data_IF_592108948430
#
_entry.id   IF_592108948430
#
_cell.length_a   1.000
_cell.length_b   1.000
_cell.length_c   1.000
_cell.angle_alpha   90.00
_cell.angle_beta   90.00
_cell.angle_gamma   90.00
#
_symmetry.space_group_name_H-M   'P 1'
#
loop_
_entity.id
_entity.type
_entity.pdbx_description
1 polymer ?
#
# COMPACT_ATOMS: atom_id res chain seq x y z
N UNK A 1 87.77 -10.51 9.13
CA UNK A 1 86.81 -9.58 9.40
C UNK A 1 85.59 -9.64 8.75
N UNK A 2 84.44 -9.86 9.51
CA UNK A 2 83.12 -10.02 8.82
C UNK A 2 82.88 -8.81 8.70
N UNK A 3 82.60 -8.26 7.40
CA UNK A 3 81.79 -7.29 7.27
C UNK A 3 81.02 -6.87 6.98
N UNK A 4 79.99 -6.74 8.28
CA UNK A 4 78.38 -6.93 8.23
C UNK A 4 78.04 -5.14 7.35
N UNK A 5 77.77 -5.45 6.59
CA UNK A 5 77.07 -4.15 5.86
C UNK A 5 76.02 -3.59 7.27
N UNK A 6 75.85 -2.47 7.36
CA UNK A 6 74.69 -1.53 8.17
C UNK A 6 73.51 -1.42 7.59
N UNK A 7 72.68 -1.68 8.09
CA UNK A 7 71.36 -1.95 7.30
C UNK A 7 71.25 0.06 7.29
N UNK A 8 70.74 0.07 6.38
CA UNK A 8 69.96 1.85 5.59
C UNK A 8 68.48 1.78 5.86
N UNK A 9 68.20 2.80 7.15
CA UNK A 9 66.80 2.95 7.08
C UNK A 9 66.20 3.42 5.20
N UNK A 10 65.13 2.67 4.80
CA UNK A 10 64.42 2.92 3.94
C UNK A 10 63.93 4.88 3.56
N UNK A 11 63.73 5.20 2.42
CA UNK A 11 63.37 5.91 1.82
C UNK A 11 62.09 6.24 1.15
N UNK A 12 61.18 6.85 2.16
CA UNK A 12 60.05 6.94 2.07
C UNK A 12 59.72 8.42 0.65
N UNK A 13 59.01 7.98 -0.13
CA UNK A 13 59.12 9.30 -1.64
C UNK A 13 57.40 9.26 -1.64
N UNK A 14 56.49 10.17 -1.59
CA UNK A 14 54.91 10.55 -1.36
C UNK A 14 54.63 11.33 -2.62
N UNK A 15 53.87 10.76 -3.22
CA UNK A 15 52.88 11.93 -4.53
C UNK A 15 51.84 11.72 -4.28
N UNK A 16 51.01 13.16 -4.81
CA UNK A 16 49.27 12.79 -4.47
C UNK A 16 49.64 12.41 -6.16
N UNK A 17 48.79 11.33 -6.40
CA UNK A 17 48.58 10.20 -7.92
C UNK A 17 47.26 11.30 -8.42
N UNK A 18 46.08 11.54 -7.49
CA UNK A 18 44.84 12.10 -8.16
C UNK A 18 44.30 12.90 -7.13
N UNK A 19 43.45 14.15 -7.18
CA UNK A 19 43.54 14.22 -8.22
C UNK A 19 44.81 15.25 -8.84
N UNK A 20 44.81 15.89 -9.87
CA UNK A 20 45.54 16.35 -11.05
C UNK A 20 46.23 17.94 -10.57
N UNK A 21 44.70 18.24 -9.83
CA UNK A 21 44.37 19.87 -9.58
C UNK A 21 44.58 20.14 -8.11
N UNK A 22 45.07 21.33 -7.49
CA UNK A 22 44.84 21.48 -6.13
C UNK A 22 45.12 22.75 -5.98
N UNK A 23 44.28 23.04 -5.02
CA UNK A 23 43.96 22.64 -3.86
C UNK A 23 42.15 21.88 -4.46
N UNK A 24 42.13 20.42 -3.83
CA UNK A 24 41.18 19.72 -4.09
C UNK A 24 39.80 19.93 -3.43
N UNK A 25 38.82 19.82 -4.38
CA UNK A 25 37.33 20.18 -3.99
C UNK A 25 36.74 18.94 -3.18
N UNK A 26 35.83 19.20 -2.25
CA UNK A 26 35.26 18.18 -1.63
C UNK A 26 34.35 17.33 -2.34
N UNK A 27 34.31 16.38 -2.01
CA UNK A 27 33.62 14.93 -2.18
C UNK A 27 34.35 14.31 -3.53
N UNK A 28 35.70 14.78 -3.81
CA UNK A 28 36.68 13.91 -5.01
C UNK A 28 37.43 13.03 -3.77
N UNK A 29 37.52 11.98 -4.72
CA UNK A 29 39.01 10.89 -3.92
C UNK A 29 39.72 11.70 -4.02
N UNK A 30 40.86 11.86 -3.15
CA UNK A 30 42.49 11.89 -3.24
C UNK A 30 43.12 10.76 -3.25
N UNK A 31 43.79 10.61 -3.68
CA UNK A 31 44.96 9.27 -3.71
C UNK A 31 46.45 9.89 -3.82
N UNK A 32 47.04 9.19 -2.48
CA UNK A 32 48.58 9.70 -2.50
C UNK A 32 49.10 8.21 -2.61
N UNK A 33 50.74 8.05 -3.48
CA UNK A 33 51.18 7.02 -3.76
C UNK A 33 52.62 7.14 -3.00
N UNK A 34 53.12 5.74 -2.36
CA UNK A 34 54.00 5.55 -1.70
C UNK A 34 55.13 5.10 -2.72
N UNK A 35 54.74 4.30 -3.90
CA UNK A 35 55.24 3.00 -4.80
C UNK A 35 56.72 4.06 -5.45
N UNK A 36 56.91 5.45 -4.95
CA UNK A 36 58.71 5.66 -5.60
C UNK A 36 59.28 5.80 -4.36
N UNK A 37 59.18 4.80 -3.00
CA UNK A 37 59.72 4.93 -2.21
C UNK A 37 60.53 3.29 -2.56
N UNK A 38 61.84 3.61 -1.93
CA UNK A 38 62.80 2.32 -1.90
C UNK A 38 63.58 2.21 -0.57
N UNK A 39 64.76 1.41 -0.53
CA UNK A 39 65.31 0.42 0.57
C UNK A 39 66.41 0.63 -0.40
N UNK A 40 67.95 1.65 0.50
CA UNK A 40 69.29 1.69 0.41
C UNK A 40 70.00 0.41 0.23
N UNK A 41 69.43 -0.57 0.94
CA UNK A 41 70.18 -1.73 1.07
C UNK A 41 70.15 -2.49 -0.55
N UNK A 42 71.09 -3.12 -0.69
CA UNK A 42 71.80 -3.52 -2.10
C UNK A 42 70.56 -4.76 -2.16
N UNK A 43 70.42 -5.54 -1.39
CA UNK A 43 69.36 -6.84 -1.00
C UNK A 43 67.92 -5.95 -0.27
N UNK A 44 67.71 -5.18 -0.06
CA UNK A 44 66.94 -4.44 0.82
C UNK A 44 65.07 -4.35 0.16
N UNK A 45 64.42 -4.68 1.14
CA UNK A 45 62.84 -3.99 0.54
C UNK A 45 62.24 -3.52 1.60
N UNK A 46 61.09 -3.24 1.23
CA UNK A 46 59.91 -2.11 2.14
C UNK A 46 59.36 -3.48 2.37
N UNK A 47 59.06 -3.81 3.44
CA UNK A 47 58.33 -4.53 4.04
C UNK A 47 56.75 -4.17 4.59
N UNK A 48 56.70 -3.19 5.28
CA UNK A 48 55.51 -2.41 5.78
C UNK A 48 55.21 -1.32 5.97
N UNK A 49 54.05 -0.60 5.35
CA UNK A 49 53.33 0.49 5.11
C UNK A 49 52.72 1.30 6.47
N UNK A 50 52.88 2.21 6.91
CA UNK A 50 51.33 2.62 7.71
C UNK A 50 51.42 4.37 7.67
N UNK A 51 50.34 4.38 7.00
CA UNK A 51 49.63 5.79 7.10
C UNK A 51 48.93 5.97 8.13
N UNK A 52 48.83 7.07 8.58
CA UNK A 52 48.41 7.83 9.69
C UNK A 52 48.16 9.48 9.02
N UNK A 53 46.69 10.13 9.86
CA UNK A 53 46.70 11.54 9.68
C UNK A 53 47.21 12.13 11.19
N UNK A 54 48.13 12.74 10.98
CA UNK A 54 48.72 13.63 11.81
C UNK A 54 47.89 15.32 12.06
N UNK A 55 47.57 16.12 11.04
CA UNK A 55 46.72 17.16 11.55
C UNK A 55 45.73 17.27 10.14
N UNK A 56 44.68 18.58 9.99
CA UNK A 56 44.00 18.49 9.89
C UNK A 56 42.62 18.19 9.41
N UNK A 57 41.46 18.71 8.94
CA UNK A 57 40.25 18.18 8.77
C UNK A 57 40.15 16.13 8.96
N UNK A 58 39.50 15.70 9.91
CA UNK A 58 39.50 14.26 9.77
C UNK A 58 39.10 13.35 8.65
N UNK A 59 39.56 12.70 8.62
CA UNK A 59 39.18 11.77 7.18
C UNK A 59 39.32 10.21 7.52
N UNK A 60 38.69 9.28 6.54
CA UNK A 60 39.14 8.02 6.78
C UNK A 60 39.50 7.66 5.30
N UNK A 61 40.96 6.67 5.55
CA UNK A 61 42.05 6.78 5.01
C UNK A 61 41.44 4.89 4.64
N UNK A 62 41.51 4.68 3.36
CA UNK A 62 41.28 3.46 2.83
C UNK A 62 43.12 3.28 2.18
N UNK A 63 43.49 1.74 2.41
CA UNK A 63 44.65 1.53 2.28
C UNK A 63 45.58 2.10 2.96
N UNK A 64 45.59 2.09 4.14
CA UNK A 64 46.18 2.50 5.01
C UNK A 64 47.77 1.96 5.59
N UNK A 65 47.81 0.72 5.48
CA UNK A 65 48.42 -0.14 5.06
C UNK A 65 49.73 -0.79 3.91
N UNK A 66 49.01 0.09 2.90
CA UNK A 66 49.46 -0.28 1.65
C UNK A 66 50.84 0.92 1.25
N UNK A 67 50.99 0.73 -0.06
CA UNK A 67 52.08 1.78 -0.73
C UNK A 67 50.98 3.18 -1.20
N UNK A 68 49.37 2.74 -1.55
CA UNK A 68 48.61 3.74 -1.62
C UNK A 68 47.27 3.74 -0.89
N UNK A 69 47.41 4.99 -0.41
CA UNK A 69 46.69 5.37 0.57
C UNK A 69 45.19 6.66 -0.32
N UNK A 70 44.23 6.04 0.00
CA UNK A 70 43.12 6.87 -0.88
C UNK A 70 41.96 7.20 0.72
N UNK A 71 41.17 9.05 0.04
CA UNK A 71 40.56 9.34 1.48
C UNK A 71 39.30 10.46 -0.04
N UNK A 72 38.20 10.69 0.75
CA UNK A 72 37.18 11.56 0.24
C UNK A 72 37.37 12.91 0.87
N UNK A 73 38.09 13.58 0.07
CA UNK A 73 38.02 15.43 0.65
C UNK A 73 37.07 15.84 1.34
N UNK A 74 37.42 16.16 2.80
CA UNK A 74 36.05 16.43 3.85
C UNK A 74 35.37 18.13 2.91
N UNK A 75 34.17 18.30 3.42
CA UNK A 75 33.87 19.56 3.60
C UNK A 75 34.88 20.56 4.74
N UNK A 76 34.82 22.04 4.18
CA UNK A 76 35.50 22.92 4.91
C UNK A 76 35.05 23.91 4.52
N UNK A 77 34.91 24.68 5.65
CA UNK A 77 34.76 26.16 5.71
C UNK A 77 35.92 27.11 5.46
N UNK A 78 37.14 26.93 5.22
CA UNK A 78 37.88 27.82 4.94
C UNK A 78 39.20 26.30 4.37
N UNK A 79 40.13 26.89 3.37
CA UNK A 79 40.92 26.22 2.68
C UNK A 79 41.72 25.94 4.18
N UNK A 80 41.94 24.52 3.76
CA UNK A 80 42.81 23.70 4.69
C UNK A 80 43.43 22.58 4.76
N UNK A 81 44.34 22.09 4.94
CA UNK A 81 45.02 20.57 4.59
C UNK A 81 44.76 19.99 5.41
N UNK A 82 45.00 18.71 4.65
CA UNK A 82 44.95 17.14 5.31
C UNK A 82 46.77 16.70 5.21
N UNK A 83 47.17 16.68 6.21
CA UNK A 83 47.99 16.27 6.89
C UNK A 83 48.16 14.81 6.95
N UNK A 84 49.11 13.91 6.19
CA UNK A 84 49.19 12.41 6.25
C UNK A 84 50.79 12.11 6.71
N UNK A 85 51.38 11.48 7.19
CA UNK A 85 52.50 11.00 7.94
C UNK A 85 52.53 9.29 7.20
N UNK A 86 53.69 8.82 6.65
CA UNK A 86 53.99 7.67 6.41
C UNK A 86 55.03 7.20 7.18
N UNK A 87 54.88 5.94 7.59
CA UNK A 87 56.06 5.11 8.17
C UNK A 87 56.09 4.28 7.30
N UNK A 88 57.46 3.36 6.57
CA UNK A 88 57.75 2.23 6.31
C UNK A 88 58.50 1.70 6.80
N UNK A 89 58.79 0.30 6.70
CA UNK A 89 59.57 -0.62 7.54
C UNK A 89 60.49 -1.51 6.47
N UNK A 90 61.82 -1.68 6.27
CA UNK A 90 62.57 -3.19 5.48
C UNK A 90 62.19 -3.92 6.26
N UNK A 91 62.91 -4.75 5.40
CA UNK A 91 62.79 -6.69 5.97
C UNK A 91 63.74 -6.75 6.97
N UNK A 92 65.15 -5.88 6.94
CA UNK A 92 65.69 -5.22 8.41
C UNK A 92 65.42 -4.57 9.39
N UNK A 93 64.06 -4.47 9.30
CA UNK A 93 63.55 -3.42 10.85
C UNK A 93 64.13 -2.03 10.67
N UNK A 94 64.59 -1.65 9.92
CA UNK A 94 65.02 0.37 10.00
C UNK A 94 63.77 0.68 9.04
N UNK A 95 63.52 2.13 9.66
CA UNK A 95 62.29 2.55 9.55
C UNK A 95 62.65 3.93 9.11
N UNK A 96 61.63 4.34 7.71
CA UNK A 96 61.18 5.62 6.92
C UNK A 96 60.64 6.21 7.31
N UNK A 97 60.33 7.50 7.24
CA UNK A 97 58.96 8.89 7.74
C UNK A 97 58.88 9.48 6.65
N UNK A 98 58.02 9.45 6.03
CA UNK A 98 57.65 10.88 5.49
C UNK A 98 56.00 11.36 5.88
N UNK A 99 56.25 12.77 5.76
CA UNK A 99 54.62 13.81 5.33
C UNK A 99 54.29 14.19 4.08
N UNK A 100 52.69 14.22 3.68
CA UNK A 100 52.33 15.29 2.68
C UNK A 100 51.23 15.79 3.39
N UNK A 101 51.22 17.39 2.70
CA UNK A 101 49.88 17.96 2.86
C UNK A 101 49.11 17.81 1.42
N UNK A 102 47.91 17.56 1.40
CA UNK A 102 46.94 17.76 0.57
C UNK A 102 45.86 19.00 0.82
N UNK A 103 46.16 19.87 0.18
CA UNK A 103 45.62 21.09 0.44
C UNK A 103 43.94 21.36 0.31
N UNK A 104 42.88 21.04 0.63
CA UNK A 104 41.58 20.99 0.34
C UNK A 104 40.90 22.09 0.12
N UNK A 105 40.06 22.50 -0.57
CA UNK A 105 39.53 24.20 -1.14
C UNK A 105 38.52 24.42 0.09
N UNK A 106 38.17 25.63 0.33
CA UNK A 106 37.16 26.28 0.78
C UNK A 106 35.59 25.73 -0.06
N UNK A 107 34.22 25.67 0.78
CA UNK A 107 33.44 25.07 -0.12
C UNK A 107 32.77 26.41 0.16
N UNK A 108 32.01 26.69 -0.70
CA UNK A 108 31.37 28.08 -0.42
C UNK A 108 29.86 27.77 -0.12
N UNK A 109 29.29 26.25 0.16
CA UNK A 109 28.12 25.44 0.63
C UNK A 109 28.72 24.75 2.00
N UNK A 110 28.15 25.19 2.99
CA UNK A 110 28.40 24.99 4.07
C UNK A 110 27.78 23.39 4.98
N UNK A 111 26.60 23.31 4.45
CA UNK A 111 25.91 22.23 4.30
C UNK A 111 25.29 21.57 3.40
N UNK A 112 25.47 20.73 3.12
CA UNK A 112 24.92 19.74 1.78
C UNK A 112 23.53 18.73 2.04
N UNK A 113 22.36 19.57 2.62
CA UNK A 113 21.08 18.74 2.74
C UNK A 113 20.95 17.78 1.29
N UNK A 114 20.81 16.02 2.21
CA UNK A 114 20.44 15.19 1.42
C UNK A 114 19.60 14.48 1.79
N UNK A 115 18.41 14.73 0.45
CA UNK A 115 16.64 14.30 1.05
C UNK A 115 16.71 12.74 0.80
N UNK A 116 17.74 11.91 -0.11
CA UNK A 116 18.18 10.77 -0.55
C UNK A 116 17.06 11.15 -1.90
N UNK A 117 16.99 9.89 -2.99
CA UNK A 117 17.14 9.70 -4.32
C UNK A 117 14.72 9.79 -4.61
N UNK A 118 14.58 10.05 -5.00
CA UNK A 118 13.01 10.56 -5.34
C UNK A 118 12.48 8.81 -5.54
N UNK A 119 11.18 8.58 -5.57
CA UNK A 119 10.74 7.45 -4.97
C UNK A 119 9.42 7.02 -5.90
N UNK A 120 9.28 6.20 -5.86
CA UNK A 120 8.16 5.28 -7.18
C UNK A 120 7.29 4.06 -6.06
N UNK A 121 5.94 4.28 -6.17
CA UNK A 121 5.11 3.50 -4.85
C UNK A 121 4.03 3.60 -5.38
N UNK A 122 3.25 2.45 -4.60
CA UNK A 122 1.74 2.33 -4.60
C UNK A 122 1.04 3.25 -3.35
N UNK A 123 0.07 3.64 -3.43
CA UNK A 123 -0.45 3.81 -3.08
C UNK A 123 -0.70 2.88 -1.38
N UNK A 124 -1.06 3.32 -0.45
CA UNK A 124 -0.55 2.62 0.90
C UNK A 124 0.42 2.26 1.70
N UNK A 125 1.41 1.82 0.47
CA UNK A 125 2.98 1.45 0.54
C UNK A 125 3.34 2.72 1.79
N UNK A 126 3.91 2.23 2.93
CA UNK A 126 5.05 3.12 3.98
C UNK A 126 6.30 3.24 3.13
N UNK A 127 6.25 4.60 3.08
CA UNK A 127 7.18 5.60 2.14
C UNK A 127 9.13 5.83 3.25
N UNK A 128 9.67 5.40 3.53
CA UNK A 128 11.24 5.42 3.88
C UNK A 128 11.44 7.04 3.61
N UNK A 129 11.62 8.05 4.41
CA UNK A 129 12.57 9.14 3.70
C UNK A 129 13.95 9.39 4.87
N UNK A 130 15.13 9.57 4.10
CA UNK A 130 16.33 9.08 4.90
C UNK A 130 16.89 10.25 4.48
N UNK A 131 17.28 11.17 5.06
CA UNK A 131 18.08 12.49 5.54
C UNK A 131 19.78 12.54 5.76
N UNK A 132 20.18 11.31 6.01
CA UNK A 132 21.08 10.54 7.05
C UNK A 132 22.56 11.03 5.43
N UNK A 133 22.66 10.98 4.58
CA UNK A 133 23.14 11.29 3.36
C UNK A 133 23.70 13.01 3.63
N UNK A 134 23.10 13.91 4.06
CA UNK A 134 23.63 15.01 4.64
C UNK A 134 25.15 15.28 5.36
N UNK A 135 25.46 16.50 4.39
CA UNK A 135 27.13 16.96 4.73
C UNK A 135 26.77 18.12 5.25
N UNK A 136 27.79 18.21 6.37
CA UNK A 136 27.90 19.48 6.95
C UNK A 136 29.01 20.00 7.64
N UNK A 137 29.62 21.09 7.25
CA UNK A 137 31.22 21.83 7.76
C UNK A 137 31.57 21.58 9.38
N UNK A 138 30.46 21.09 10.43
CA UNK A 138 30.84 21.36 11.75
C UNK A 138 30.20 19.84 12.39
N UNK A 139 29.84 18.44 11.10
CA UNK A 139 29.59 17.26 11.59
C UNK A 139 28.44 16.97 12.12
N UNK A 140 27.98 17.99 12.81
CA UNK A 140 26.55 18.03 13.56
C UNK A 140 25.66 18.40 13.02
N UNK A 141 24.30 17.89 12.93
CA UNK A 141 23.17 18.64 12.36
C UNK A 141 21.83 18.05 13.15
N UNK A 142 20.45 18.81 12.55
CA UNK A 142 19.38 18.56 13.12
C UNK A 142 18.61 18.32 11.65
N UNK A 143 17.98 17.33 11.49
CA UNK A 143 17.05 17.53 10.54
C UNK A 143 15.33 17.51 10.53
N UNK A 144 14.67 18.51 9.73
CA UNK A 144 13.17 18.28 9.63
C UNK A 144 12.37 18.23 8.24
N UNK A 145 11.53 17.37 8.01
CA UNK A 145 10.81 16.88 7.19
C UNK A 145 9.66 17.77 6.83
N UNK A 146 9.27 18.32 5.64
CA UNK A 146 7.84 18.98 5.67
C UNK A 146 7.73 19.03 4.28
N UNK A 147 6.16 19.10 3.49
CA UNK A 147 5.54 18.59 2.51
C UNK A 147 5.28 19.40 1.85
N UNK A 148 5.84 20.33 0.68
CA UNK A 148 5.82 21.23 -0.39
C UNK A 148 4.52 21.08 -0.84
N UNK A 149 4.13 19.69 -1.72
CA UNK A 149 2.77 19.74 -2.57
C UNK A 149 2.58 18.39 -2.70
N UNK A 150 1.24 18.56 -2.84
CA UNK A 150 0.39 17.04 -3.06
C UNK A 150 -0.71 16.72 -1.85
N UNK A 151 -1.18 15.97 -1.84
CA UNK A 151 -2.19 15.04 -1.00
C UNK A 151 -1.78 15.42 0.64
N UNK A 152 -2.36 15.97 1.74
CA UNK A 152 -1.79 16.36 3.46
C UNK A 152 -1.27 15.23 3.53
N UNK A 153 -0.14 14.88 3.99
CA UNK A 153 0.54 13.34 4.36
C UNK A 153 0.65 13.84 6.03
N UNK A 154 0.70 12.75 6.61
CA UNK A 154 0.82 12.34 8.24
C UNK A 154 2.16 11.60 8.22
N UNK A 155 3.19 12.72 8.21
CA UNK A 155 4.78 12.47 8.66
C UNK A 155 5.06 12.01 9.79
N UNK A 156 5.42 10.87 10.10
CA UNK A 156 5.70 10.12 10.97
C UNK A 156 7.60 10.84 11.38
N UNK A 157 8.04 11.16 12.84
CA UNK A 157 9.22 11.51 12.85
C UNK A 157 9.60 12.74 11.82
N UNK A 158 8.71 13.55 11.90
CA UNK A 158 9.19 14.52 11.05
C UNK A 158 10.22 15.75 11.47
N UNK A 159 10.90 15.47 12.80
CA UNK A 159 11.85 16.26 13.16
C UNK A 159 13.53 15.16 13.11
N UNK A 160 13.50 13.88 12.80
CA UNK A 160 14.23 12.80 12.62
C UNK A 160 14.91 13.03 11.27
N UNK A 161 16.02 12.84 11.23
CA UNK A 161 16.78 12.62 9.48
C UNK A 161 16.28 10.97 8.64
N UNK A 162 15.11 9.97 10.47
CA UNK A 162 14.79 8.98 9.48
C UNK A 162 13.22 9.52 9.44
N UNK A 163 12.52 9.47 8.91
CA UNK A 163 10.97 9.81 8.80
C UNK A 163 10.11 8.98 7.95
N UNK A 164 9.07 8.64 8.06
CA UNK A 164 8.10 7.89 6.84
C UNK A 164 6.32 8.63 7.10
N UNK A 165 5.89 7.99 6.16
CA UNK A 165 4.71 8.40 5.65
C UNK A 165 4.01 7.14 4.78
N UNK A 166 2.67 6.83 5.10
CA UNK A 166 2.05 6.23 4.38
C UNK A 166 1.36 7.19 3.01
N UNK A 167 1.77 6.15 1.95
CA UNK A 167 1.08 6.49 0.30
C UNK A 167 -0.51 7.01 0.29
N UNK A 168 -0.60 8.09 -0.09
CA UNK A 168 -2.08 8.36 -0.04
C UNK A 168 -2.94 6.98 -1.05
N UNK A 169 -4.53 7.61 -0.75
CA UNK A 169 -5.22 7.02 -1.12
C UNK A 169 -5.19 8.28 -2.52
N UNK A 170 -5.62 7.89 -4.06
CA UNK A 170 -5.22 8.66 -4.97
C UNK A 170 -6.18 8.16 -6.23
N UNK A 171 -6.53 8.89 -6.96
CA UNK A 171 -6.93 8.54 -8.38
C UNK A 171 -6.34 9.21 -9.23
N UNK A 172 -5.45 7.96 -9.98
CA UNK A 172 -4.88 7.65 -11.07
C UNK A 172 -3.16 7.64 -10.59
N UNK A 173 -2.45 9.03 -11.63
CA UNK A 173 -1.18 8.77 -10.86
C UNK A 173 -0.87 10.59 -9.44
N UNK A 174 0.14 10.77 -8.64
CA UNK A 174 -0.16 11.41 -8.17
C UNK A 174 1.29 11.86 -7.87
N UNK A 175 1.55 13.45 -7.63
CA UNK A 175 3.36 14.20 -7.47
C UNK A 175 3.07 14.47 -6.20
N UNK A 176 3.59 14.22 -4.76
CA UNK A 176 4.13 14.82 -3.69
C UNK A 176 5.45 15.01 -3.42
N UNK A 177 5.58 16.41 -2.91
CA UNK A 177 6.92 17.38 -3.38
C UNK A 177 7.07 17.65 -1.87
N UNK A 178 8.33 16.65 -1.10
CA UNK A 178 8.68 17.16 0.41
C UNK A 178 10.12 17.67 0.20
N UNK A 179 10.53 18.09 1.31
CA UNK A 179 11.41 19.00 1.23
C UNK A 179 12.47 19.07 3.09
N UNK A 180 13.60 18.36 2.33
CA UNK A 180 14.41 18.35 3.79
C UNK A 180 15.27 19.90 4.30
N UNK A 181 14.95 19.95 5.47
CA UNK A 181 15.65 21.50 5.91
C UNK A 181 16.68 20.48 6.93
N UNK A 182 17.83 20.66 6.71
CA UNK A 182 18.89 20.42 7.88
C UNK A 182 19.23 22.32 8.35
N UNK A 183 19.59 22.00 9.85
CA UNK A 183 20.75 23.32 10.63
C UNK A 183 21.47 22.55 11.03
N UNK A 184 22.73 23.14 10.76
CA UNK A 184 24.09 22.86 11.80
C UNK A 184 23.82 23.87 13.52
N UNK A 185 25.42 22.98 13.97
CA UNK A 185 25.41 23.65 15.08
C UNK A 185 25.41 24.88 15.40
N UNK A 186 25.81 25.74 14.12
CA UNK A 186 25.89 26.77 14.54
C UNK A 186 24.01 27.90 13.45
N UNK A 187 23.61 27.04 13.98
CA UNK A 187 22.33 27.47 13.58
C UNK A 187 22.07 28.62 11.77
N UNK A 188 23.34 27.18 11.01
CA UNK A 188 22.72 27.52 9.46
C UNK A 188 22.42 26.73 9.14
N UNK A 189 21.10 27.05 7.99
CA UNK A 189 20.33 25.92 7.42
C UNK A 189 20.19 26.03 5.94
N UNK A 190 20.32 24.72 5.37
CA UNK A 190 19.72 24.37 4.22
C UNK A 190 19.17 23.40 3.64
N UNK A 191 18.29 23.09 2.52
CA UNK A 191 17.26 22.36 1.80
C UNK A 191 17.48 21.74 0.81
N UNK A 192 17.46 20.59 0.77
CA UNK A 192 17.33 19.67 -0.30
C UNK A 192 15.34 19.14 -0.33
N UNK A 193 15.49 18.71 -1.86
CA UNK A 193 14.21 18.35 -2.30
C UNK A 193 13.53 16.42 -2.58
N UNK A 194 12.71 15.78 -2.11
CA UNK A 194 12.90 14.86 -3.20
C UNK A 194 11.19 14.96 -4.04
N UNK A 195 11.16 13.85 -4.81
CA UNK A 195 9.65 13.71 -5.05
C UNK A 195 9.34 12.38 -5.24
N UNK A 196 7.80 12.16 -4.64
CA UNK A 196 7.31 10.80 -4.44
C UNK A 196 6.44 10.85 -5.44
N UNK A 197 6.72 10.03 -6.31
CA UNK A 197 5.46 9.74 -7.20
C UNK A 197 4.73 8.06 -6.96
N UNK A 198 2.89 8.84 -7.03
CA UNK A 198 2.24 7.55 -6.20
C UNK A 198 1.33 7.42 -7.31
N UNK A 199 1.32 5.87 -7.57
CA UNK A 199 0.12 4.90 -8.58
C UNK A 199 -0.21 4.34 -7.76
N UNK A 200 -2.03 3.71 -8.41
CA UNK A 200 -2.60 3.58 -7.30
C UNK A 200 -2.25 1.77 -7.49
N UNK A 201 -2.86 1.64 -6.31
CA UNK A 201 -2.88 0.04 -6.15
C UNK A 201 -3.75 -0.88 -6.59
N UNK A 202 -3.56 -2.40 -6.93
CA UNK A 202 -4.62 -2.96 -7.53
C UNK A 202 -5.14 -3.61 -5.98
N UNK A 203 -6.44 -2.70 -5.68
CA UNK A 203 -7.16 -3.42 -4.57
C UNK A 203 -8.34 -4.28 -5.54
N UNK A 204 -8.25 -4.41 -6.24
CA UNK A 204 -9.82 -5.19 -7.12
C UNK A 204 -10.90 -4.08 -7.19
N UNK A 205 -11.70 -4.36 -7.72
CA UNK A 205 -13.11 -4.12 -8.20
C UNK A 205 -14.47 -3.97 -7.31
N UNK A 206 -14.26 -5.03 -6.49
CA UNK A 206 -15.23 -5.19 -5.21
C UNK A 206 -14.72 -4.75 -3.86
N UNK A 207 -15.69 -4.62 -2.98
CA UNK A 207 -15.59 -3.88 -1.66
C UNK A 207 -14.73 -4.88 -0.87
N UNK A 208 -14.07 -5.99 -1.29
CA UNK A 208 -13.66 -6.96 -0.38
C UNK A 208 -14.46 -7.97 0.39
N UNK A 209 -14.32 -8.89 1.44
CA UNK A 209 -15.31 -9.50 2.15
C UNK A 209 -15.46 -8.85 3.57
N UNK A 210 -14.73 -7.46 4.11
CA UNK A 210 -15.51 -6.85 5.07
C UNK A 210 -14.54 -7.71 6.18
N UNK A 211 -13.28 -8.82 6.33
CA UNK A 211 -12.37 -8.86 7.13
C UNK A 211 -11.18 -8.52 7.43
N UNK A 212 -10.85 -7.63 8.24
CA UNK A 212 -9.86 -6.59 8.27
C UNK A 212 -8.78 -7.05 9.40
N UNK A 213 -9.23 -8.35 10.35
CA UNK A 213 -8.54 -8.80 11.44
C UNK A 213 -8.12 -10.03 10.88
N UNK A 214 -6.30 -11.05 11.26
CA UNK A 214 -5.91 -11.80 11.22
C UNK A 214 -6.11 -12.07 12.59
N UNK A 215 -5.69 -13.33 12.50
CA UNK A 215 -5.89 -14.49 13.66
C UNK A 215 -5.03 -15.34 13.71
N UNK A 216 -4.44 -16.22 14.96
CA UNK A 216 -3.71 -17.41 15.24
C UNK A 216 -4.80 -18.10 16.37
N UNK A 217 -4.21 -19.44 16.79
CA UNK A 217 -5.14 -20.24 17.71
C UNK A 217 -5.62 -19.62 18.70
N UNK A 218 -5.32 -18.39 19.23
CA UNK A 218 -5.39 -17.44 20.21
C UNK A 218 -5.87 -16.44 20.18
N UNK A 219 -6.57 -16.24 18.84
CA UNK A 219 -7.35 -14.74 18.65
C UNK A 219 -6.55 -13.98 17.45
N UNK A 220 -7.09 -12.75 17.74
CA UNK A 220 -6.44 -11.59 16.87
C UNK A 220 -5.10 -11.38 16.79
N UNK A 221 -4.29 -11.26 15.84
CA UNK A 221 -3.26 -10.73 15.64
C UNK A 221 -2.65 -9.65 14.85
N UNK A 222 -1.76 -8.86 14.42
CA UNK A 222 -0.89 -7.99 13.67
C UNK A 222 -1.11 -8.74 12.14
N UNK A 223 -1.59 -8.38 11.34
CA UNK A 223 -1.56 -9.15 9.99
C UNK A 223 0.09 -8.13 9.22
N UNK A 224 0.23 -9.14 8.30
CA UNK A 224 1.70 -10.04 8.31
C UNK A 224 2.40 -10.55 8.83
N UNK A 225 1.98 -11.13 9.46
CA UNK A 225 2.84 -12.27 10.29
C UNK A 225 2.92 -13.66 9.01
N UNK A 226 4.36 -13.85 8.80
CA UNK A 226 4.60 -14.67 8.31
C UNK A 226 4.36 -16.05 8.74
N UNK A 227 4.09 -16.41 10.09
CA UNK A 227 3.99 -17.27 10.54
C UNK A 227 2.18 -17.91 10.26
N UNK A 228 1.53 -16.97 10.19
CA UNK A 228 0.19 -17.11 9.78
C UNK A 228 -0.13 -16.12 8.36
N UNK A 229 0.88 -16.69 7.19
CA UNK A 229 0.47 -16.03 5.60
C UNK A 229 -1.11 -16.08 5.03
N UNK A 230 -1.34 -15.08 4.11
CA UNK A 230 -2.04 -15.20 3.15
C UNK A 230 -3.85 -15.26 3.75
N UNK A 231 -3.85 -14.22 4.89
CA UNK A 231 -5.02 -14.43 5.67
C UNK A 231 -5.92 -13.18 5.06
N UNK A 232 -7.17 -13.15 5.22
CA UNK A 232 -8.34 -12.34 4.48
C UNK A 232 -7.79 -10.94 4.61
N UNK A 233 -7.61 -10.13 5.83
CA UNK A 233 -6.80 -9.15 6.37
C UNK A 233 -5.67 -8.84 6.00
N UNK A 234 -4.77 -9.50 5.48
CA UNK A 234 -3.32 -8.82 4.76
C UNK A 234 -3.60 -8.70 3.07
N UNK A 235 -4.59 -8.95 2.57
CA UNK A 235 -5.00 -8.40 1.47
C UNK A 235 -5.57 -7.61 0.96
N UNK A 236 -6.37 -7.07 -0.02
CA UNK A 236 -7.11 -6.66 -0.76
C UNK A 236 -7.58 -4.86 -0.10
N UNK A 237 -8.33 -4.69 -0.15
CA UNK A 237 -8.98 -3.32 0.85
C UNK A 237 -9.25 -3.67 1.77
N UNK A 238 -9.64 -4.93 2.53
CA UNK A 238 -9.71 -4.66 3.67
C UNK A 238 -8.24 -4.86 4.26
N UNK A 239 -7.21 -4.61 3.88
CA UNK A 239 -5.82 -4.38 4.35
C UNK A 239 -5.73 -2.95 4.65
N UNK A 240 -6.60 -2.07 3.88
CA UNK A 240 -6.59 -1.13 3.55
C UNK A 240 -7.36 0.01 4.23
N UNK A 241 -7.99 -0.73 4.84
CA UNK A 241 -9.41 0.30 5.33
C UNK A 241 -9.60 1.41 5.88
N UNK A 242 -8.26 1.44 6.95
CA UNK A 242 -7.83 2.57 7.53
C UNK A 242 -7.73 4.08 6.34
N UNK A 243 -6.93 4.12 5.17
CA UNK A 243 -6.28 5.02 4.26
C UNK A 243 -7.59 4.68 3.41
N UNK A 244 -8.60 3.84 3.15
CA UNK A 244 -9.47 4.51 2.14
C UNK A 244 -10.21 5.50 2.44
N UNK A 245 -10.26 6.52 1.11
CA UNK A 245 -11.09 7.40 1.11
C UNK A 245 -12.91 6.76 0.43
N UNK A 246 -13.59 7.29 1.19
CA UNK A 246 -14.94 6.89 1.16
C UNK A 246 -16.14 8.20 0.44
N UNK A 247 -16.54 7.90 -0.50
CA UNK A 247 -17.65 9.01 -1.30
C UNK A 247 -18.90 8.66 -0.44
N UNK A 248 -19.45 8.05 0.16
CA UNK A 248 -20.53 7.43 0.88
C UNK A 248 -20.18 7.35 2.50
N UNK A 249 -21.12 6.26 3.16
CA UNK A 249 -20.31 5.27 3.88
C UNK A 249 -20.63 3.72 4.03
N UNK A 250 -20.15 3.39 4.95
CA UNK A 250 -20.19 1.71 5.12
C UNK A 250 -19.43 0.95 6.11
N UNK A 251 -19.34 0.00 6.52
CA UNK A 251 -17.95 -0.17 7.33
C UNK A 251 -17.13 -1.10 6.74
N UNK A 252 -15.83 -0.89 7.31
CA UNK A 252 -14.64 -1.18 6.75
C UNK A 252 -14.37 -1.32 5.34
N UNK A 253 -14.74 -1.59 4.41
CA UNK A 253 -13.90 -1.30 2.86
C UNK A 253 -15.04 -0.86 1.96
N UNK A 254 -16.61 -0.99 2.43
CA UNK A 254 -17.48 -1.03 1.67
C UNK A 254 -18.06 0.44 1.61
N UNK A 255 -18.28 1.19 0.47
CA UNK A 255 -18.95 2.25 0.43
C UNK A 255 -19.85 2.35 -0.35
N UNK A 256 -20.94 3.12 0.15
CA UNK A 256 -22.25 2.60 -0.20
C UNK A 256 -23.25 4.65 -0.16
N UNK A 257 -23.82 5.11 -0.82
CA UNK A 257 -24.56 5.90 -1.11
C UNK A 257 -26.00 6.31 -1.10
N UNK A 258 -26.62 6.52 -0.03
CA UNK A 258 -27.79 6.51 -0.28
C UNK A 258 -28.90 7.43 -1.85
N UNK A 259 -29.54 6.48 -2.18
CA UNK A 259 -30.52 7.09 -3.81
C UNK A 259 -31.97 7.33 -3.23
N UNK A 260 -33.01 8.09 -3.34
CA UNK A 260 -34.07 8.27 -3.25
C UNK A 260 -35.22 7.47 -4.30
N UNK A 261 -36.34 7.95 -4.23
CA UNK A 261 -37.10 6.83 -5.47
C UNK A 261 -36.68 7.78 -7.10
N UNK A 262 -36.31 8.74 -7.14
CA UNK A 262 -35.41 8.94 -8.54
C UNK A 262 -34.36 8.76 -9.43
N UNK A 263 -33.41 8.42 -8.22
CA UNK A 263 -32.23 7.88 -8.29
C UNK A 263 -31.55 8.77 -8.08
N UNK A 264 -32.22 10.08 -7.19
CA UNK A 264 -30.89 11.46 -6.70
C UNK A 264 -30.16 10.96 -5.07
N UNK A 265 -28.90 11.37 -5.44
CA UNK A 265 -28.49 10.99 -3.56
C UNK A 265 -29.09 11.93 -2.49
N UNK A 266 -29.03 11.01 -2.16
CA UNK A 266 -29.80 11.71 -0.61
C UNK A 266 -28.48 11.53 0.25
N UNK A 267 -28.77 12.66 1.49
CA UNK A 267 -27.54 12.74 2.94
C UNK A 267 -27.15 11.69 3.29
N UNK A 268 -26.37 10.69 3.98
CA UNK A 268 -26.20 9.72 4.63
C UNK A 268 -27.01 9.36 5.89
N UNK A 269 -27.47 10.54 6.75
CA UNK A 269 -28.07 10.61 7.42
C UNK A 269 -29.65 10.58 7.42
N UNK A 270 -30.04 10.18 5.77
CA UNK A 270 -31.26 10.26 5.53
C UNK A 270 -32.31 8.69 5.91
N UNK A 271 -33.44 8.52 6.32
CA UNK A 271 -34.14 7.61 6.66
C UNK A 271 -34.71 7.42 5.49
N UNK A 272 -34.95 8.37 4.49
CA UNK A 272 -35.72 8.40 3.58
C UNK A 272 -34.62 8.05 2.20
N UNK A 273 -35.05 6.66 1.75
CA UNK A 273 -33.96 6.37 0.46
C UNK A 273 -34.70 5.06 0.22
N UNK A 274 -34.58 4.98 -1.18
CA UNK A 274 -35.11 4.17 -2.21
C UNK A 274 -34.27 2.90 -2.86
N UNK A 275 -33.35 3.46 -2.79
CA UNK A 275 -31.90 2.00 -3.26
C UNK A 275 -30.88 2.65 -2.78
N UNK A 276 -29.83 1.74 -3.29
CA UNK A 276 -28.27 1.50 -2.68
C UNK A 276 -26.97 1.67 -3.94
N UNK A 277 -26.55 2.93 -4.13
CA UNK A 277 -25.09 2.68 -5.05
C UNK A 277 -24.06 2.23 -4.11
N UNK A 278 -23.61 1.18 -4.65
CA UNK A 278 -22.38 0.74 -4.03
C UNK A 278 -21.33 1.32 -5.05
N UNK A 279 -20.83 2.23 -4.51
CA UNK A 279 -19.03 3.14 -4.85
C UNK A 279 -18.36 2.62 -5.51
N UNK A 280 -17.87 1.07 -4.93
CA UNK A 280 -17.12 0.79 -5.17
C UNK A 280 -17.04 -0.15 -6.78
N UNK A 281 -18.38 -0.85 -6.89
CA UNK A 281 -18.31 -1.40 -8.54
C UNK A 281 -19.82 -0.70 -9.07
N UNK A 282 -20.15 0.24 -8.56
CA UNK A 282 -20.98 1.44 -9.41
C UNK A 282 -22.57 0.89 -9.67
N UNK A 283 -22.32 -0.31 -8.94
CA UNK A 283 -24.12 -0.86 -8.64
C UNK A 283 -24.88 -0.47 -8.33
N UNK A 284 -26.18 -0.42 -8.51
CA UNK A 284 -27.05 -0.20 -7.78
C UNK A 284 -28.26 -1.11 -7.10
N UNK A 285 -28.67 -1.20 -5.61
CA UNK A 285 -29.23 -2.70 -5.26
C UNK A 285 -30.53 -2.17 -4.80
N UNK A 286 -31.29 -2.74 -5.06
CA UNK A 286 -32.51 -2.90 -4.33
C UNK A 286 -33.02 -2.50 -2.71
N UNK A 287 -33.59 -1.71 -2.50
CA UNK A 287 -34.14 -1.40 -0.90
C UNK A 287 -35.28 -2.40 -0.80
N UNK A 288 -35.31 -3.35 -0.14
CA UNK A 288 -36.60 -4.27 0.21
C UNK A 288 -37.79 -3.41 1.06
N UNK A 289 -39.14 -3.74 1.11
CA UNK A 289 -39.94 -3.06 1.86
C UNK A 289 -40.24 -3.51 3.10
N UNK A 290 -40.82 -3.08 4.16
CA UNK A 290 -40.91 -3.90 5.79
C UNK A 290 -41.93 -4.89 5.45
N UNK A 291 -42.30 -5.72 5.96
CA UNK A 291 -42.95 -6.83 6.29
C UNK A 291 -44.15 -6.58 6.97
N UNK A 292 -45.68 -5.16 6.60
CA UNK A 292 -46.64 -4.93 6.47
C UNK A 292 -47.79 -6.65 6.62
N UNK A 293 -47.54 -6.66 5.74
CA UNK A 293 -48.89 -8.43 5.45
C UNK A 293 -47.78 -9.22 4.70
N UNK A 294 -48.58 -10.62 5.26
CA UNK A 294 -47.71 -11.38 4.54
C UNK A 294 -48.16 -11.78 3.29
N UNK A 295 -47.93 -12.45 1.69
CA UNK A 295 -47.98 -12.47 1.21
C UNK A 295 -49.50 -13.40 0.93
N UNK A 296 -50.47 -13.46 0.29
CA UNK A 296 -50.40 -12.66 -1.12
C UNK A 296 -50.91 -11.03 -0.57
N UNK A 297 -50.99 -10.63 0.45
CA UNK A 297 -51.61 -8.97 0.59
C UNK A 297 -50.43 -8.09 1.15
N UNK A 298 -49.31 -8.58 0.45
CA UNK A 298 -47.58 -7.79 0.97
C UNK A 298 -47.43 -6.84 -0.11
N UNK A 299 -46.77 -5.83 -0.10
CA UNK A 299 -46.55 -5.04 -0.98
C UNK A 299 -45.04 -5.84 -2.22
N UNK A 300 -45.42 -5.12 -3.55
CA UNK A 300 -44.38 -5.95 -4.57
C UNK A 300 -42.93 -6.42 -4.06
N UNK A 301 -42.46 -5.73 -2.99
CA UNK A 301 -41.08 -4.99 -2.57
C UNK A 301 -40.90 -5.65 -1.35
N UNK A 302 -42.07 -5.94 -0.92
CA UNK A 302 -41.85 -6.59 0.96
C UNK A 302 -40.76 -7.93 1.08
N UNK A 303 -39.97 -7.58 2.43
CA UNK A 303 -38.64 -8.65 2.41
C UNK A 303 -39.03 -10.03 2.40
N UNK A 304 -40.49 -10.27 2.80
CA UNK A 304 -40.64 -11.55 3.03
C UNK A 304 -41.22 -12.12 2.18
N UNK A 305 -41.23 -11.20 0.55
CA UNK A 305 -41.94 -12.18 -0.50
C UNK A 305 -41.07 -13.02 -1.18
N UNK A 306 -41.36 -13.69 -1.54
CA UNK A 306 -40.71 -15.26 -2.63
C UNK A 306 -41.15 -15.80 -3.31
N UNK A 307 -39.81 -16.07 -4.57
CA UNK A 307 -40.16 -16.32 -5.81
C UNK A 307 -39.70 -17.82 -6.20
N UNK A 308 -39.94 -18.56 -6.97
CA UNK A 308 -39.66 -19.69 -7.70
C UNK A 308 -38.71 -19.22 -9.00
N UNK A 309 -37.71 -20.27 -9.29
CA UNK A 309 -36.22 -19.41 -10.45
C UNK A 309 -37.18 -19.33 -11.55
N UNK A 310 -37.74 -18.67 -12.08
CA UNK A 310 -38.02 -18.12 -13.76
C UNK A 310 -37.32 -17.30 -14.48
N UNK A 311 -36.01 -17.44 -14.68
CA UNK A 311 -35.60 -16.71 -15.68
C UNK A 311 -35.35 -17.06 -17.25
N UNK A 312 -35.96 -16.12 -18.03
CA UNK A 312 -35.61 -16.10 -19.83
C UNK A 312 -34.48 -15.12 -19.74
N UNK A 313 -33.74 -15.16 -19.00
CA UNK A 313 -31.85 -14.80 -19.58
C UNK A 313 -31.07 -15.84 -20.17
N UNK A 314 -30.38 -15.83 -20.77
CA UNK A 314 -29.18 -16.55 -21.68
C UNK A 314 -28.07 -16.90 -20.73
N UNK A 315 -28.31 -16.44 -19.28
CA UNK A 315 -27.42 -16.86 -18.09
C UNK A 315 -28.55 -18.34 -17.50
N UNK A 316 -29.54 -18.69 -17.72
CA UNK A 316 -30.23 -19.83 -17.48
C UNK A 316 -29.93 -21.53 -17.84
N UNK A 317 -28.43 -21.45 -18.09
CA UNK A 317 -28.16 -22.55 -18.32
C UNK A 317 -29.14 -23.60 -19.30
N UNK A 318 -29.81 -23.22 -20.20
CA UNK A 318 -30.98 -23.58 -21.25
C UNK A 318 -32.43 -23.91 -20.73
N UNK A 319 -32.98 -23.87 -19.22
CA UNK A 319 -33.34 -24.27 -18.59
C UNK A 319 -34.19 -22.82 -17.81
N UNK A 320 -35.32 -22.90 -18.56
CA UNK A 320 -35.97 -21.43 -17.88
C UNK A 320 -36.64 -21.74 -16.24
N UNK A 321 -36.94 -22.78 -16.16
CA UNK A 321 -37.25 -23.43 -14.54
C UNK A 321 -39.06 -22.82 -14.47
N UNK A 322 -40.03 -23.33 -13.69
CA UNK A 322 -41.32 -23.56 -13.58
C UNK A 322 -41.85 -22.37 -12.83
N UNK A 323 -42.59 -21.39 -12.84
CA UNK A 323 -43.21 -20.25 -12.06
C UNK A 323 -43.92 -20.73 -10.91
N UNK A 324 -44.25 -20.53 -9.45
CA UNK A 324 -44.91 -20.71 -8.77
C UNK A 324 -46.50 -19.53 -8.94
N UNK A 325 -47.44 -20.56 -8.24
CA UNK A 325 -48.90 -20.38 -8.95
C UNK A 325 -48.95 -18.67 -7.77
N UNK A 326 -49.94 -18.09 -8.56
CA UNK A 326 -50.15 -16.56 -8.45
C UNK A 326 -50.82 -16.03 -7.26
N UNK A 327 -50.61 -15.31 -6.41
CA UNK A 327 -50.90 -15.21 -4.81
C UNK A 327 -50.93 -16.18 -3.67
N UNK A 328 -49.77 -16.87 -4.06
CA UNK A 328 -49.24 -17.54 -2.84
C UNK A 328 -48.28 -17.00 -2.12
N UNK A 329 -46.95 -16.70 -2.50
CA UNK A 329 -45.57 -16.37 -2.13
C UNK A 329 -45.53 -14.78 -2.59
N UNK A 330 -45.95 -14.28 -3.17
CA UNK A 330 -45.68 -12.83 -3.30
C UNK A 330 -47.34 -12.45 -3.87
N UNK A 331 -47.50 -10.78 -3.85
CA UNK A 331 -48.46 -10.28 -4.47
C UNK A 331 -49.54 -9.95 -5.42
N UNK A 332 -48.21 -11.14 -6.57
CA UNK A 332 -48.70 -10.90 -8.35
C UNK A 332 -49.99 -11.80 -8.58
N UNK A 333 -50.61 -11.15 -9.34
CA UNK A 333 -52.00 -12.07 -10.19
C UNK A 333 -51.79 -12.76 -11.18
N UNK A 334 -50.17 -12.71 -11.45
CA UNK A 334 -49.79 -13.46 -12.64
C UNK A 334 -49.49 -15.02 -12.44
N UNK A 335 -48.43 -14.48 -11.53
CA UNK A 335 -47.33 -15.98 -11.20
C UNK A 335 -46.85 -14.94 -9.97
N UNK A 336 -45.71 -16.04 -9.07
CA UNK A 336 -44.72 -15.79 -8.17
C UNK A 336 -43.47 -16.28 -8.80
N UNK A 337 -43.27 -16.38 -9.66
CA UNK A 337 -42.08 -16.45 -10.53
C UNK A 337 -41.19 -15.26 -10.62
N UNK A 338 -39.77 -15.42 -10.63
CA UNK A 338 -38.68 -14.25 -10.43
C UNK A 338 -38.94 -13.64 -11.94
N UNK A 339 -39.09 -13.74 -12.92
CA UNK A 339 -39.50 -13.25 -13.97
C UNK A 339 -40.87 -12.44 -14.39
N UNK A 340 -42.09 -12.53 -13.87
CA UNK A 340 -42.95 -11.66 -12.90
C UNK A 340 -42.41 -10.47 -12.22
N UNK A 341 -41.82 -10.89 -11.11
CA UNK A 341 -41.26 -9.87 -10.22
C UNK A 341 -40.26 -9.02 -10.82
N UNK A 342 -39.52 -9.29 -12.19
CA UNK A 342 -38.28 -8.33 -12.31
C UNK A 342 -39.30 -7.49 -13.48
N UNK A 343 -40.31 -7.94 -14.48
CA UNK A 343 -40.91 -7.22 -15.28
C UNK A 343 -41.72 -6.15 -14.33
N UNK A 344 -42.25 -6.56 -13.41
CA UNK A 344 -43.19 -5.61 -12.40
C UNK A 344 -42.51 -4.45 -11.64
N UNK A 345 -40.99 -4.55 -11.28
CA UNK A 345 -40.11 -3.75 -11.29
C UNK A 345 -39.92 -2.79 -11.88
N UNK A 346 -39.33 -3.17 -12.97
CA UNK A 346 -39.14 -2.78 -13.98
C UNK A 346 -40.18 -1.40 -14.53
N UNK A 347 -41.69 -2.27 -14.48
CA UNK A 347 -42.63 -1.26 -14.95
C UNK A 347 -42.92 -0.12 -14.08
N UNK A 348 -42.20 0.13 -12.84
CA UNK A 348 -42.51 1.27 -12.08
C UNK A 348 -41.16 2.01 -12.30
N UNK A 349 -39.67 2.13 -12.96
CA UNK A 349 -39.00 2.81 -12.73
C UNK A 349 -38.26 2.85 -11.43
N UNK A 350 -38.53 1.73 -10.71
CA UNK A 350 -37.90 2.34 -9.17
C UNK A 350 -36.68 2.63 -9.17
N UNK A 351 -36.63 3.86 -8.34
CA UNK A 351 -35.14 4.58 -8.00
C UNK A 351 -34.80 4.41 -9.30
N UNK A 352 -35.24 5.78 -9.84
CA UNK A 352 -35.38 6.24 -11.62
C UNK A 352 -34.88 5.12 -12.29
N UNK A 353 -34.52 4.16 -12.39
CA UNK A 353 -34.45 2.98 -13.34
C UNK A 353 -35.41 1.52 -13.98
N UNK A 354 -35.33 0.94 -14.91
CA UNK A 354 -36.13 0.00 -15.43
C UNK A 354 -35.08 -1.42 -15.99
N UNK A 355 -33.97 -1.45 -15.64
CA UNK A 355 -33.34 -2.05 -16.19
C UNK A 355 -32.65 -3.02 -14.88
N UNK A 356 -33.58 -3.25 -13.84
CA UNK A 356 -33.23 -4.44 -12.61
C UNK A 356 -32.83 -5.42 -13.05
N UNK A 357 -32.38 -6.70 -12.22
CA UNK A 357 -32.10 -7.62 -12.95
C UNK A 357 -31.81 -8.72 -11.42
N UNK A 358 -31.55 -9.85 -11.57
CA UNK A 358 -31.06 -10.86 -10.84
C UNK A 358 -29.25 -10.53 -10.77
N UNK A 359 -28.63 -10.18 -9.30
CA UNK A 359 -27.24 -10.47 -9.13
C UNK A 359 -26.25 -11.57 -9.80
N UNK A 360 -25.20 -11.53 -10.20
CA UNK A 360 -24.54 -12.69 -9.87
C UNK A 360 -24.37 -12.73 -8.95
N UNK A 361 -23.39 -14.00 -8.25
CA UNK A 361 -23.13 -14.41 -7.15
C UNK A 361 -22.16 -13.49 -6.38
N UNK A 362 -21.17 -13.63 -7.29
CA UNK A 362 -20.12 -12.31 -6.87
C UNK A 362 -20.76 -10.90 -6.89
N UNK A 363 -21.74 -10.41 -7.26
CA UNK A 363 -22.26 -9.14 -6.76
C UNK A 363 -23.11 -8.99 -5.47
N UNK A 364 -23.36 -10.01 -5.06
CA UNK A 364 -24.45 -10.32 -4.25
C UNK A 364 -23.63 -10.56 -3.22
N UNK A 365 -22.80 -11.22 -3.55
CA UNK A 365 -21.14 -11.30 -2.27
C UNK A 365 -20.94 -10.18 -2.26
N UNK A 366 -20.79 -9.15 -2.85
CA UNK A 366 -19.86 -7.91 -2.76
C UNK A 366 -20.32 -7.15 -2.23
N UNK A 367 -21.51 -6.84 -1.22
CA UNK A 367 -22.25 -6.42 -0.63
C UNK A 367 -22.35 -7.58 0.73
N UNK A 368 -21.74 -8.43 1.01
CA UNK A 368 -22.04 -9.17 2.32
C UNK A 368 -20.69 -9.10 3.23
N UNK A 369 -20.79 -8.59 4.55
CA UNK A 369 -19.52 -8.35 5.24
C UNK A 369 -19.67 -9.96 6.18
N UNK A 370 -18.60 -10.20 5.68
CA UNK A 370 -18.60 -11.67 6.41
C UNK A 370 -17.99 -11.78 7.49
N UNK A 371 -17.24 -10.44 7.90
CA UNK A 371 -16.73 -10.14 9.57
C UNK A 371 -17.89 -9.74 10.58
N UNK A 372 -19.08 -9.98 10.09
CA UNK A 372 -20.24 -9.70 10.72
C UNK A 372 -20.58 -11.10 11.87
N UNK A 373 -19.45 -11.94 11.79
CA UNK A 373 -19.71 -13.49 12.64
C UNK A 373 -20.93 -13.30 13.52
N UNK A 374 -21.63 -13.52 13.77
CA UNK A 374 -22.81 -14.12 14.88
C UNK A 374 -24.12 -12.95 14.70
N UNK A 375 -23.87 -11.98 13.41
CA UNK A 375 -25.36 -11.42 13.28
C UNK A 375 -26.15 -12.10 12.84
N UNK A 376 -27.45 -11.08 12.99
CA UNK A 376 -28.60 -12.24 11.87
C UNK A 376 -28.58 -12.31 10.44
N UNK A 377 -27.37 -11.64 10.00
CA UNK A 377 -27.18 -11.52 8.56
C UNK A 377 -26.20 -10.36 8.51
N UNK A 378 -25.65 -11.04 6.91
CA UNK A 378 -23.92 -10.01 6.64
C UNK A 378 -24.22 -9.27 6.13
N UNK A 379 -25.63 -8.99 5.84
CA UNK A 379 -25.23 -7.12 4.92
C UNK A 379 -25.60 -6.27 6.02
N UNK A 380 -24.97 -4.77 5.34
CA UNK A 380 -25.09 -3.74 6.02
C UNK A 380 -26.41 -2.95 6.83
N UNK A 381 -26.92 -3.11 8.16
CA UNK A 381 -28.39 -2.96 8.49
C UNK A 381 -28.64 -1.19 8.60
N UNK A 382 -27.62 -0.24 8.00
CA UNK A 382 -27.49 0.80 7.61
C UNK A 382 -28.10 1.22 6.70
N UNK A 383 -27.79 0.23 5.37
CA UNK A 383 -28.11 0.19 4.27
C UNK A 383 -29.05 -0.50 3.77
N UNK A 384 -29.13 -1.74 4.48
CA UNK A 384 -29.83 -3.09 4.08
C UNK A 384 -30.88 -3.52 5.03
N UNK A 385 -31.99 -2.36 5.04
CA UNK A 385 -32.63 -2.22 6.51
C UNK A 385 -33.45 -3.25 6.98
N UNK A 386 -34.19 -4.49 5.20
CA UNK A 386 -35.08 -5.53 5.52
C UNK A 386 -35.00 -5.86 4.60
N UNK A 387 -34.62 -7.52 5.82
CA UNK A 387 -33.90 -8.51 5.65
C UNK A 387 -35.52 -9.46 5.79
N UNK A 388 -35.52 -11.02 5.26
CA UNK A 388 -36.07 -12.05 5.18
C UNK A 388 -36.35 -12.80 6.79
N UNK A 389 -37.33 -12.43 7.18
CA UNK A 389 -37.89 -13.33 8.75
C UNK A 389 -37.11 -14.63 8.24
N UNK A 390 -36.02 -15.15 9.27
CA UNK A 390 -35.14 -16.62 8.94
C UNK A 390 -36.08 -17.64 9.34
N UNK A 391 -37.57 -17.21 9.94
CA UNK A 391 -38.22 -18.40 10.40
C UNK A 391 -39.40 -19.29 9.73
N UNK A 392 -39.40 -18.39 8.39
CA UNK A 392 -40.42 -18.10 6.97
C UNK A 392 -40.05 -19.83 6.78
N UNK A 393 -38.65 -19.74 5.90
CA UNK A 393 -37.94 -20.86 5.39
C UNK A 393 -37.05 -21.60 6.66
N UNK A 394 -36.18 -21.34 7.36
CA UNK A 394 -35.34 -21.93 7.96
C UNK A 394 -34.09 -21.65 7.11
N UNK A 395 -34.21 -20.45 6.00
CA UNK A 395 -32.89 -20.29 5.04
C UNK A 395 -33.54 -18.82 5.13
N UNK A 396 -32.10 -17.74 4.72
CA UNK A 396 -32.29 -16.84 3.80
C UNK A 396 -31.44 -16.91 2.29
N UNK A 397 -31.97 -17.73 1.60
CA UNK A 397 -31.93 -18.07 0.38
C UNK A 397 -32.08 -17.02 -0.67
N UNK A 398 -31.04 -16.20 -1.30
CA UNK A 398 -31.29 -15.27 -2.29
C UNK A 398 -31.02 -15.87 -3.60
N UNK A 399 -31.66 -15.41 -4.57
CA UNK A 399 -31.74 -16.26 -5.86
C UNK A 399 -30.06 -15.35 -6.36
N UNK A 400 -29.57 -16.43 -7.31
CA UNK A 400 -28.43 -15.32 -8.07
C UNK A 400 -28.82 -15.45 -9.90
N UNK A 401 -28.58 -14.75 -10.89
CA UNK A 401 -28.52 -15.15 -11.91
C UNK A 401 -27.98 -16.34 -12.64
N UNK A 402 -27.00 -16.90 -12.12
CA UNK A 402 -26.52 -18.20 -12.59
C UNK A 402 -27.16 -19.76 -12.56
N UNK A 403 -27.23 -20.31 -13.04
CA UNK A 403 -27.71 -21.27 -13.02
C UNK A 403 -26.56 -22.50 -12.02
N UNK A 404 -26.68 -23.25 -11.93
CA UNK A 404 -25.61 -24.39 -10.89
C UNK A 404 -25.22 -25.24 -12.47
N UNK A 405 -24.34 -25.80 -12.25
CA UNK A 405 -23.91 -27.12 -12.57
C UNK A 405 -24.05 -28.26 -12.40
N UNK A 406 -23.84 -28.20 -10.72
CA UNK A 406 -24.22 -28.96 -9.86
C UNK A 406 -25.70 -29.43 -9.97
N UNK A 407 -25.65 -30.68 -9.86
CA UNK A 407 -27.20 -31.27 -10.12
C UNK A 407 -27.50 -31.54 -11.45
N UNK A 408 -26.33 -31.64 -12.62
CA UNK A 408 -26.74 -32.62 -13.73
C UNK A 408 -27.18 -31.90 -14.93
N UNK A 409 -26.97 -30.49 -15.08
CA UNK A 409 -27.48 -30.17 -16.34
C UNK A 409 -28.06 -28.55 -16.36
N UNK A 410 -28.13 -27.22 -15.98
CA UNK A 410 -28.93 -26.22 -16.27
C UNK A 410 -29.95 -26.88 -14.97
N UNK A 411 -30.64 -27.55 -14.52
CA UNK A 411 -31.69 -27.67 -14.16
C UNK A 411 -32.00 -27.40 -12.26
N UNK A 412 -30.53 -26.59 -11.74
CA UNK A 412 -31.27 -26.03 -10.64
C UNK A 412 -29.62 -24.53 -10.82
N UNK A 413 -30.41 -23.44 -10.16
CA UNK A 413 -29.77 -22.15 -9.68
C UNK A 413 -29.02 -22.44 -8.26
N UNK A 414 -27.81 -21.20 -8.36
CA UNK A 414 -27.49 -20.48 -7.13
C UNK A 414 -27.87 -19.74 -6.15
N UNK A 415 -28.10 -20.29 -4.87
CA UNK A 415 -28.80 -19.39 -4.32
C UNK A 415 -27.83 -18.80 -3.03
N UNK A 416 -27.71 -18.02 -2.65
CA UNK A 416 -26.29 -17.25 -0.94
C UNK A 416 -27.59 -16.63 -0.25
N UNK A 417 -27.13 -17.72 0.98
CA UNK A 417 -27.50 -17.38 2.01
C UNK A 417 -27.42 -15.90 3.28
N UNK A 418 -27.45 -15.22 2.71
CA UNK A 418 -26.83 -13.55 3.37
C UNK A 418 -27.25 -13.94 4.82
N UNK A 419 -27.01 -15.20 5.85
CA UNK A 419 -27.29 -15.34 6.69
C UNK A 419 -25.69 -15.60 7.18
N UNK A 420 -24.83 -16.11 6.58
CA UNK A 420 -23.68 -16.92 7.17
C UNK A 420 -22.86 -16.85 5.97
N UNK A 421 -23.40 -16.58 4.89
CA UNK A 421 -22.29 -16.60 3.75
C UNK A 421 -22.33 -17.85 2.80
N UNK A 422 -23.11 -18.99 2.76
CA UNK A 422 -22.95 -19.96 2.20
C UNK A 422 -23.44 -19.58 1.14
N UNK A 423 -22.52 -20.60 0.15
CA UNK A 423 -23.60 -20.76 -1.55
C UNK A 423 -24.23 -21.91 -1.67
N UNK A 424 -25.29 -22.39 -1.59
CA UNK A 424 -25.98 -23.23 -2.04
C UNK A 424 -26.95 -23.44 -3.51
N UNK A 425 -27.46 -24.47 -3.49
CA UNK A 425 -27.89 -25.23 -5.26
C UNK A 425 -29.14 -25.22 -5.17
N UNK A 426 -30.53 -24.87 -5.62
CA UNK A 426 -31.75 -24.81 -5.57
C UNK A 426 -32.21 -26.05 -6.96
N UNK A 427 -32.74 -26.68 -6.84
CA UNK A 427 -33.71 -26.78 -8.49
C UNK A 427 -35.07 -25.93 -8.76
N UNK A 428 -34.87 -25.39 -10.13
CA UNK A 428 -35.52 -24.39 -10.51
C UNK A 428 -37.15 -24.93 -11.04
N UNK A 429 -38.06 -25.33 -9.60
CA UNK A 429 -38.82 -25.97 -9.80
C UNK A 429 -40.09 -25.33 -9.31
N UNK A 430 -41.41 -25.23 -9.62
CA UNK A 430 -42.33 -24.37 -8.68
C UNK A 430 -42.33 -24.10 -7.30
N UNK A 431 -41.82 -25.43 -6.83
CA UNK A 431 -42.08 -25.88 -5.09
C UNK A 431 -41.24 -24.68 -4.66
N UNK A 432 -40.31 -24.67 -5.10
CA UNK A 432 -38.94 -24.18 -4.72
C UNK A 432 -38.69 -22.46 -4.62
N UNK A 433 -38.49 -22.12 -3.50
CA UNK A 433 -38.80 -20.42 -3.25
C UNK A 433 -37.68 -20.46 -2.72
N UNK A 434 -37.12 -18.59 -2.87
CA UNK A 434 -36.04 -17.94 -2.41
C UNK A 434 -36.70 -16.84 -2.30
N UNK A 435 -35.69 -16.13 -1.66
CA UNK A 435 -35.79 -14.59 -2.01
C UNK A 435 -34.77 -13.84 -3.04
N UNK A 436 -35.12 -12.17 -3.40
CA UNK A 436 -34.48 -11.65 -4.44
C UNK A 436 -34.42 -10.52 -3.83
N UNK A 437 -32.87 -9.87 -4.47
CA UNK A 437 -32.98 -8.52 -4.13
C UNK A 437 -32.20 -8.34 -5.49
N UNK A 438 -32.98 -7.14 -6.42
CA UNK A 438 -32.06 -7.41 -7.58
C UNK A 438 -31.66 -6.06 -7.67
N UNK A 439 -30.65 -6.36 -8.62
CA UNK A 439 -29.53 -4.97 -8.94
C UNK A 439 -29.47 -4.89 -10.59
N UNK A 440 -29.11 -3.51 -10.64
CA UNK A 440 -29.15 -2.78 -12.18
C UNK A 440 -27.59 -1.86 -12.30
N UNK A 441 -27.22 -1.80 -13.21
CA UNK A 441 -25.90 -1.30 -13.72
C UNK A 441 -26.55 0.28 -13.74
N UNK A 442 -24.98 1.72 -13.35
CA UNK A 442 -25.95 2.69 -13.27
C UNK A 442 -26.60 3.36 -14.24
#
# INVERSE_FOLDING_TARGET
MRIVAKNQAPVAVLQITQPSILPVAQGLTVSVSAASSYDLDADGRISTYLWTQTSGPAVTLTGADTANVSFVAPLVASQSDVELALLITDDEAATGQASIKVPVRASTQQIIADAGVDQQVREFAEVQLDGRGTRTVTGSFSCRWSQLKGQALVLVNSNACQASFIAPDISGTSQLELQLTVTDSNNQTATDTMLVTVSNAVLGGLPDTGVVNCYDISGVIPCGDETYPRQDGDGGRDSVVQYLRKIGKGEKAFDFTKLDQFGDEVPDTSNDFSCIRDNVTGLIWELKEPVVNAPPGSTLRAANNRYSFVNADTGNGGESGEAADALTSCPSTVDCGLGAYIEEVNETAYCGGANWRLPTLEELMSIADFGRVGQNHLLDPAFFRFEPDYSVQNNMFYWTAQSSAEGGGGISAWVFDVRNGNDNTVPKQQAQLGYVRLVRSP
#
